data_IF_854558191686
#
_entry.id   IF_854558191686
#
_cell.length_a   1.000
_cell.length_b   1.000
_cell.length_c   1.000
_cell.angle_alpha   90.00
_cell.angle_beta   90.00
_cell.angle_gamma   90.00
#
_symmetry.space_group_name_H-M   'P 1'
#
loop_
_entity.id
_entity.type
_entity.pdbx_description
1 polymer ?
#
# COMPACT_ATOMS: atom_id res chain seq x y z
N UNK A 1 9.02 -13.85 -6.54
CA UNK A 1 7.79 -14.86 -6.05
C UNK A 1 7.66 -16.17 -6.97
N UNK A 2 7.53 -17.56 -6.15
CA UNK A 2 7.78 -18.50 -6.67
C UNK A 2 5.89 -18.57 -7.52
N UNK A 3 5.93 -18.09 -8.91
CA UNK A 3 4.89 -18.71 -9.73
C UNK A 3 4.55 -19.70 -9.99
N UNK A 4 3.03 -20.70 -10.47
CA UNK A 4 3.33 -21.90 -10.75
C UNK A 4 3.53 -22.15 -12.00
N UNK A 5 3.44 -20.61 -13.03
CA UNK A 5 3.82 -21.17 -14.19
C UNK A 5 4.30 -19.60 -14.63
N UNK A 6 4.64 -19.56 -15.97
CA UNK A 6 5.13 -18.54 -16.40
C UNK A 6 4.19 -17.60 -16.50
N UNK A 7 2.98 -17.94 -17.14
CA UNK A 7 1.48 -17.25 -17.62
C UNK A 7 0.92 -16.21 -16.43
N UNK A 8 1.00 -17.09 -14.96
CA UNK A 8 0.49 -16.65 -13.84
C UNK A 8 2.00 -14.57 -13.59
N UNK A 9 2.81 -15.09 -13.76
CA UNK A 9 3.71 -14.06 -13.56
C UNK A 9 3.52 -12.92 -14.78
N UNK A 10 3.72 -13.31 -15.53
CA UNK A 10 3.15 -12.56 -17.06
C UNK A 10 1.75 -11.69 -16.97
N UNK A 11 0.55 -12.58 -16.57
CA UNK A 11 -0.94 -11.46 -15.75
C UNK A 11 -0.54 -11.03 -14.71
N UNK A 12 0.70 -11.46 -13.43
CA UNK A 12 0.89 -10.27 -12.44
C UNK A 12 1.79 -9.36 -12.84
N UNK A 13 2.64 -9.54 -13.83
CA UNK A 13 3.73 -8.31 -13.98
C UNK A 13 2.68 -7.05 -14.82
N UNK A 14 1.76 -7.59 -15.67
CA UNK A 14 0.75 -6.67 -16.66
C UNK A 14 -0.43 -5.63 -15.64
N UNK A 15 -0.48 -6.52 -14.48
CA UNK A 15 -1.75 -6.30 -13.90
C UNK A 15 -0.96 -4.88 -12.91
N UNK A 16 0.00 -5.48 -12.67
CA UNK A 16 0.85 -4.26 -11.13
C UNK A 16 1.27 -3.22 -12.03
N UNK A 17 1.86 -3.25 -13.51
CA UNK A 17 2.24 -2.45 -14.15
C UNK A 17 1.38 -1.53 -14.54
N UNK A 18 0.43 -1.80 -14.58
CA UNK A 18 -1.26 -0.90 -14.90
C UNK A 18 -1.28 -0.34 -13.70
N UNK A 19 -1.79 -0.71 -12.44
CA UNK A 19 -1.52 -0.49 -11.08
C UNK A 19 -1.10 0.44 -10.71
N UNK A 20 0.71 0.55 -11.02
CA UNK A 20 1.64 1.73 -10.94
C UNK A 20 1.44 2.71 -11.74
N UNK A 21 0.67 2.60 -12.93
CA UNK A 21 0.33 3.96 -13.80
C UNK A 21 -0.66 4.74 -13.06
N UNK A 22 -2.12 4.32 -12.51
CA UNK A 22 -3.03 5.16 -11.99
C UNK A 22 -2.32 5.63 -10.59
N UNK A 23 -1.80 4.69 -9.92
CA UNK A 23 -1.00 5.00 -8.80
C UNK A 23 -0.18 6.27 -8.93
N UNK A 24 0.44 5.89 -9.91
CA UNK A 24 1.38 7.33 -10.24
C UNK A 24 1.09 9.03 -10.48
N UNK A 25 -0.23 8.73 -11.47
CA UNK A 25 -1.23 10.07 -12.02
C UNK A 25 -2.29 10.40 -10.41
N UNK A 26 -2.79 9.51 -9.98
CA UNK A 26 -3.56 10.02 -8.46
C UNK A 26 -2.24 10.45 -7.40
N UNK A 27 -1.56 9.95 -7.12
CA UNK A 27 -0.15 10.65 -6.24
C UNK A 27 0.44 12.09 -7.14
N UNK A 28 0.22 12.29 -8.31
CA UNK A 28 0.84 13.93 -8.81
C UNK A 28 1.92 13.56 -9.21
N UNK A 29 2.57 12.12 -9.39
CA UNK A 29 4.10 11.67 -9.80
C UNK A 29 4.53 11.95 -11.41
N UNK A 30 5.51 12.64 -11.60
CA UNK A 30 5.77 13.05 -12.83
C UNK A 30 6.37 10.88 -13.35
N UNK A 31 5.83 10.64 -13.51
CA UNK A 31 6.33 9.28 -13.79
C UNK A 31 5.10 8.30 -14.11
N UNK A 32 5.27 7.51 -15.22
CA UNK A 32 4.53 6.40 -15.65
C UNK A 32 4.20 5.09 -14.91
N UNK A 33 3.96 4.41 -15.36
CA UNK A 33 4.13 2.61 -14.50
C UNK A 33 4.55 1.65 -15.68
N UNK A 34 5.30 0.94 -14.20
CA UNK A 34 6.17 -0.49 -14.39
C UNK A 34 6.07 -1.39 -13.50
N UNK A 35 6.44 -2.66 -13.78
CA UNK A 35 6.94 -3.81 -12.89
C UNK A 35 7.69 -4.72 -13.42
N UNK A 36 8.42 -4.94 -12.41
CA UNK A 36 9.46 -6.22 -12.64
C UNK A 36 8.82 -7.36 -11.65
N UNK A 37 8.89 -8.84 -12.43
CA UNK A 37 8.73 -10.27 -11.41
C UNK A 37 9.99 -10.81 -11.58
N UNK A 38 10.31 -11.27 -10.46
CA UNK A 38 11.73 -12.68 -10.41
C UNK A 38 10.60 -14.01 -10.52
N UNK A 39 10.28 -14.73 -11.25
CA UNK A 39 10.02 -16.17 -11.17
C UNK A 39 11.16 -17.06 -9.99
N UNK A 40 10.70 -17.48 -8.63
CA UNK A 40 11.98 -18.00 -7.61
C UNK A 40 11.76 -17.51 -5.74
N UNK A 41 12.34 -18.46 -5.73
CA UNK A 41 11.94 -18.60 -3.65
C UNK A 41 12.90 -17.30 -3.33
N UNK A 42 12.17 -16.26 -2.89
CA UNK A 42 13.29 -15.21 -2.22
C UNK A 42 14.15 -15.36 -1.22
N UNK A 43 13.53 -16.67 -0.42
CA UNK A 43 14.16 -16.78 0.88
C UNK A 43 15.69 -17.69 0.16
N UNK A 44 15.71 -18.54 -0.87
CA UNK A 44 16.67 -19.50 -1.14
C UNK A 44 17.34 -19.54 -2.65
N UNK A 45 16.22 -18.74 -3.50
CA UNK A 45 17.16 -19.16 -4.83
C UNK A 45 17.86 -17.46 -4.97
N UNK A 46 17.70 -16.57 -4.20
CA UNK A 46 18.44 -15.38 -4.20
C UNK A 46 20.09 -15.17 -4.28
N UNK A 47 20.63 -14.77 -5.41
CA UNK A 47 22.10 -14.90 -5.50
C UNK A 47 22.67 -13.11 -5.71
N UNK A 48 23.82 -12.68 -5.72
CA UNK A 48 24.48 -11.66 -6.02
C UNK A 48 24.30 -11.84 -7.73
N UNK A 49 24.55 -12.81 -8.04
CA UNK A 49 24.74 -13.09 -9.84
C UNK A 49 22.61 -12.66 -10.59
N UNK A 50 22.28 -13.28 -9.99
CA UNK A 50 20.74 -12.72 -10.14
C UNK A 50 20.51 -11.56 -10.57
N UNK A 51 20.58 -10.74 -9.15
CA UNK A 51 20.96 -9.27 -8.80
C UNK A 51 21.27 -8.49 -9.38
N UNK A 52 22.71 -8.89 -9.92
CA UNK A 52 23.38 -8.35 -10.93
C UNK A 52 22.80 -8.34 -12.63
N UNK A 53 22.38 -9.49 -12.63
CA UNK A 53 21.75 -9.74 -13.56
C UNK A 53 20.45 -8.79 -14.10
N UNK A 54 19.65 -9.01 -13.05
CA UNK A 54 18.46 -7.95 -13.64
C UNK A 54 18.75 -6.46 -13.53
N UNK A 55 19.87 -5.78 -12.60
CA UNK A 55 20.20 -4.94 -12.69
C UNK A 55 21.23 -4.63 -14.17
N UNK A 56 21.96 -5.08 -14.79
CA UNK A 56 21.91 -4.94 -16.26
C UNK A 56 20.76 -4.84 -17.21
N UNK A 57 19.33 -5.89 -17.07
CA UNK A 57 18.90 -5.83 -17.79
C UNK A 57 17.24 -4.46 -17.49
N UNK A 58 17.78 -3.88 -16.81
CA UNK A 58 17.00 -2.41 -16.51
C UNK A 58 18.20 -1.12 -16.39
N UNK A 59 18.91 -1.68 -16.95
CA UNK A 59 20.41 -0.68 -17.58
C UNK A 59 20.33 -0.37 -18.48
N UNK A 60 20.33 -1.34 -19.43
CA UNK A 60 19.46 -1.50 -20.81
C UNK A 60 18.50 -1.03 -21.56
N UNK A 61 17.17 -0.17 -20.33
CA UNK A 61 16.29 0.51 -20.52
C UNK A 61 16.39 2.12 -20.64
N UNK A 62 18.10 2.59 -20.22
CA UNK A 62 17.96 3.72 -20.33
C UNK A 62 17.11 4.72 -19.59
N UNK A 63 16.79 4.26 -18.29
CA UNK A 63 16.06 5.26 -17.41
C UNK A 63 14.49 5.42 -18.11
N UNK A 64 13.94 4.61 -19.11
CA UNK A 64 12.56 4.37 -19.02
C UNK A 64 12.11 3.45 -17.89
N UNK A 65 12.38 2.57 -17.24
CA UNK A 65 12.21 1.95 -15.90
C UNK A 65 12.87 2.24 -14.52
N UNK A 66 12.66 2.59 -13.63
CA UNK A 66 13.20 2.53 -12.13
C UNK A 66 12.54 1.70 -11.28
N UNK A 67 13.30 0.94 -11.07
CA UNK A 67 13.11 -0.20 -10.12
C UNK A 67 13.15 -0.02 -8.17
N UNK A 68 12.14 -0.23 -7.89
CA UNK A 68 12.78 -0.30 -6.38
C UNK A 68 12.03 -1.41 -5.54
N UNK A 69 12.68 -1.76 -4.48
CA UNK A 69 11.84 -2.59 -3.09
C UNK A 69 10.60 -3.16 -3.67
N UNK A 70 10.13 -4.43 -3.18
CA UNK A 70 8.27 -5.00 -3.32
C UNK A 70 9.04 -6.39 -2.73
N UNK A 71 7.53 -7.02 -2.56
CA UNK A 71 7.58 -8.51 -2.46
C UNK A 71 8.89 -9.48 -3.01
N UNK A 72 9.45 -9.97 -1.99
CA UNK A 72 10.69 -10.12 -1.98
C UNK A 72 12.32 -9.74 -2.27
N UNK A 73 12.47 -8.78 -2.52
CA UNK A 73 13.31 -7.89 -2.17
C UNK A 73 13.25 -6.68 -0.89
N UNK A 74 14.47 -6.11 -0.58
CA UNK A 74 14.80 -5.81 0.03
C UNK A 74 16.05 -4.38 0.05
N UNK A 75 15.82 -3.21 1.07
CA UNK A 75 17.35 -2.26 0.63
C UNK A 75 18.50 -3.30 0.88
N UNK A 76 18.71 -4.14 0.75
CA UNK A 76 20.29 -4.51 0.58
C UNK A 76 20.09 -5.25 -0.55
N UNK A 77 19.04 -5.36 -1.65
CA UNK A 77 18.82 -5.65 -2.78
C UNK A 77 18.80 -4.98 -3.78
N UNK A 78 18.64 -3.98 -3.18
CA UNK A 78 18.48 -2.75 -3.96
C UNK A 78 19.71 -1.52 -3.60
N UNK A 79 20.32 -1.76 -2.89
CA UNK A 79 21.47 -0.89 -2.99
C UNK A 79 22.89 -2.42 -3.80
N UNK A 80 21.98 -3.46 -3.44
CA UNK A 80 23.48 -4.49 -4.46
C UNK A 80 23.22 -4.01 -6.09
N UNK A 81 22.45 -3.92 -6.67
CA UNK A 81 21.76 -3.57 -8.41
C UNK A 81 22.18 -2.53 -8.12
N UNK A 82 21.92 -0.87 -6.91
CA UNK A 82 22.70 0.62 -7.56
C UNK A 82 23.94 0.69 -7.83
N UNK A 83 24.65 -0.60 -7.80
CA UNK A 83 26.47 -0.62 -8.11
C UNK A 83 26.18 -1.37 -9.82
N UNK A 84 25.26 -1.00 -10.22
CA UNK A 84 25.93 -1.78 -11.76
C UNK A 84 24.76 -0.64 -12.32
N UNK A 85 23.53 -0.21 -12.04
CA UNK A 85 22.97 0.91 -12.55
C UNK A 85 22.32 2.44 -11.89
N UNK A 86 22.19 3.09 -11.87
CA UNK A 86 21.07 4.42 -11.60
C UNK A 86 20.02 4.52 -11.13
N UNK A 87 19.26 3.38 -12.10
CA UNK A 87 17.69 3.14 -12.23
C UNK A 87 17.11 2.29 -10.92
N UNK A 88 17.60 2.64 -10.03
CA UNK A 88 17.25 1.95 -8.69
C UNK A 88 16.78 2.85 -8.39
N UNK A 89 15.72 2.80 -6.99
CA UNK A 89 15.34 3.84 -5.83
C UNK A 89 15.09 2.57 -4.54
N UNK A 90 15.19 3.92 -3.53
CA UNK A 90 14.75 3.05 -2.01
C UNK A 90 16.31 2.56 -1.24
N UNK A 91 17.19 3.46 -1.77
CA UNK A 91 18.29 2.76 -1.50
C UNK A 91 19.24 3.96 -0.17
N UNK A 92 19.13 5.00 -0.28
CA UNK A 92 19.58 6.44 0.29
C UNK A 92 18.68 6.05 1.83
N UNK A 93 19.83 6.48 2.65
CA UNK A 93 19.62 6.62 4.10
C UNK A 93 18.69 8.06 4.25
N UNK A 94 17.64 8.18 4.83
CA UNK A 94 16.92 9.45 5.21
C UNK A 94 16.39 9.58 6.21
N UNK A 95 16.09 11.08 6.85
CA UNK A 95 15.60 11.69 8.10
C UNK A 95 14.59 11.20 8.31
N UNK A 96 13.99 10.86 9.71
CA UNK A 96 13.30 10.61 10.42
C UNK A 96 13.39 11.31 11.41
N UNK A 97 11.85 10.59 12.22
CA UNK A 97 11.53 11.36 13.97
C UNK A 97 13.03 10.63 14.75
N UNK A 98 12.79 9.59 14.47
CA UNK A 98 13.92 8.71 15.84
C UNK A 98 15.39 9.22 14.86
N UNK A 99 15.72 9.83 13.95
CA UNK A 99 17.27 9.74 13.22
C UNK A 99 16.91 9.63 11.80
N UNK A 100 18.36 8.68 11.63
CA UNK A 100 18.27 8.20 10.10
C UNK A 100 17.39 6.90 10.15
N UNK A 101 16.65 6.74 8.81
CA UNK A 101 16.15 5.55 8.48
C UNK A 101 16.59 4.80 7.51
N UNK A 102 16.65 3.74 6.92
CA UNK A 102 16.94 2.91 5.53
C UNK A 102 16.02 3.66 4.30
N UNK A 103 16.37 3.03 3.20
CA UNK A 103 16.01 3.54 2.17
C UNK A 103 14.45 3.02 1.95
N UNK A 104 14.05 2.05 3.23
CA UNK A 104 12.77 1.27 2.99
C UNK A 104 11.59 2.20 3.07
N UNK A 105 10.79 2.50 2.22
CA UNK A 105 9.18 3.05 1.71
C UNK A 105 8.16 3.29 2.88
N UNK A 106 8.47 1.57 4.05
CA UNK A 106 7.12 1.46 4.58
C UNK A 106 6.82 2.49 5.57
N UNK A 107 7.52 3.47 5.83
CA UNK A 107 7.24 3.94 6.91
C UNK A 107 6.08 5.15 6.29
N UNK A 108 6.63 5.62 4.92
CA UNK A 108 5.77 6.34 4.24
C UNK A 108 4.23 5.66 3.74
N UNK A 109 4.33 4.67 3.28
CA UNK A 109 3.11 3.56 2.79
C UNK A 109 2.29 3.76 4.17
N UNK A 110 2.70 3.46 5.40
CA UNK A 110 2.34 3.62 7.15
C UNK A 110 1.43 4.75 7.14
N UNK A 111 2.21 5.90 7.05
CA UNK A 111 1.58 6.93 7.01
C UNK A 111 0.54 7.73 6.12
N UNK A 112 0.99 7.03 4.82
CA UNK A 112 -0.19 7.50 3.92
C UNK A 112 -1.17 6.69 4.04
N UNK A 113 -1.14 5.72 4.32
CA UNK A 113 -2.28 4.73 4.94
C UNK A 113 -3.00 5.52 6.17
N UNK A 114 -2.73 5.79 6.96
CA UNK A 114 -3.43 6.15 8.13
C UNK A 114 -4.17 7.69 7.80
N UNK A 115 -3.35 8.38 6.96
CA UNK A 115 -3.96 9.54 6.36
C UNK A 115 -4.94 9.63 5.85
N UNK A 116 -4.61 8.38 4.78
CA UNK A 116 -6.42 7.71 3.95
C UNK A 116 -7.49 6.90 5.20
N UNK A 117 -7.26 6.04 5.97
CA UNK A 117 -8.23 5.78 7.38
C UNK A 117 -8.94 7.27 7.46
N UNK A 118 -8.07 8.35 7.94
CA UNK A 118 -8.58 9.33 8.80
C UNK A 118 -9.14 10.28 7.80
N UNK A 119 -9.34 10.22 6.18
CA UNK A 119 -10.39 10.99 4.85
C UNK A 119 -11.41 9.91 5.02
N UNK A 120 -11.08 8.25 4.90
CA UNK A 120 -11.96 7.38 5.08
C UNK A 120 -13.55 7.44 6.11
N UNK A 121 -12.97 7.74 7.60
CA UNK A 121 -13.42 7.88 8.56
C UNK A 121 -14.17 8.75 8.60
N UNK A 122 -13.72 10.24 8.17
CA UNK A 122 -14.21 11.63 8.01
C UNK A 122 -15.81 11.24 7.41
N UNK A 123 -15.27 10.69 6.54
CA UNK A 123 -16.12 10.67 4.84
C UNK A 123 -17.51 9.49 5.63
N UNK A 124 -16.98 8.20 5.80
CA UNK A 124 -18.17 7.56 6.37
C UNK A 124 -18.86 7.73 7.61
N UNK A 125 -18.38 8.32 8.80
CA UNK A 125 -18.87 8.47 10.06
C UNK A 125 -18.86 9.71 10.59
N UNK A 126 -18.73 10.87 9.31
CA UNK A 126 -18.59 12.09 10.31
C UNK A 126 -18.12 13.01 11.11
N UNK A 127 -16.75 12.10 11.42
CA UNK A 127 -15.89 12.30 12.66
C UNK A 127 -14.25 11.90 11.79
N UNK A 128 -13.68 13.44 13.17
CA UNK A 128 -12.26 13.79 12.65
C UNK A 128 -11.16 13.30 13.58
N UNK A 129 -11.94 12.27 14.66
CA UNK A 129 -11.21 11.92 15.48
C UNK A 129 -10.93 9.98 15.43
N UNK A 130 -9.96 9.46 15.42
CA UNK A 130 -10.06 7.92 15.50
C UNK A 130 -10.11 7.48 17.20
N UNK A 131 -10.44 8.41 18.32
CA UNK A 131 -10.45 7.97 19.58
C UNK A 131 -11.34 7.09 19.64
N UNK A 132 -11.50 5.66 20.26
CA UNK A 132 -12.27 5.03 20.41
C UNK A 132 -12.69 4.16 19.11
N UNK A 133 -12.22 4.27 17.75
CA UNK A 133 -12.27 3.25 17.08
C UNK A 133 -12.15 2.18 16.82
N UNK A 134 -12.83 0.99 16.64
CA UNK A 134 -12.38 -0.60 16.52
C UNK A 134 -11.67 -0.51 15.29
N UNK A 135 -10.07 -0.79 14.86
CA UNK A 135 -9.71 -0.99 13.92
C UNK A 135 -9.21 -2.38 13.51
N UNK A 136 -9.45 -2.92 12.52
CA UNK A 136 -9.09 -4.53 12.12
C UNK A 136 -7.90 -4.42 11.18
N UNK A 137 -6.81 -4.91 11.75
CA UNK A 137 -5.04 -4.66 10.76
C UNK A 137 -5.00 -5.91 10.66
N UNK A 138 -5.29 -6.45 9.34
CA UNK A 138 -4.67 -8.00 8.77
C UNK A 138 -3.28 -7.42 8.08
N UNK A 139 -2.27 -8.42 9.18
CA UNK A 139 -0.88 -8.26 8.40
C UNK A 139 -0.16 -7.04 9.45
N UNK A 140 0.88 -7.57 10.28
CA UNK A 140 1.31 -6.81 11.37
C UNK A 140 2.61 -7.10 10.59
N UNK A 141 3.26 -7.16 9.48
CA UNK A 141 4.77 -6.68 8.74
C UNK A 141 5.14 -5.43 8.92
N UNK A 142 5.86 -5.08 8.21
CA UNK A 142 6.84 -3.37 8.30
C UNK A 142 5.91 -2.52 8.44
N UNK A 143 5.02 -2.28 7.72
CA UNK A 143 3.82 -1.06 7.19
C UNK A 143 2.47 -1.09 8.12
N UNK A 144 2.58 -2.82 8.45
CA UNK A 144 0.87 -3.15 9.02
C UNK A 144 1.45 -2.52 10.85
N UNK A 145 2.51 -2.62 10.97
CA UNK A 145 2.70 -2.60 12.41
C UNK A 145 2.85 -1.11 12.84
N UNK A 146 3.46 -0.15 11.76
CA UNK A 146 3.61 1.14 11.73
C UNK A 146 2.24 1.49 11.26
N UNK A 147 1.43 1.29 11.03
CA UNK A 147 0.06 1.53 10.81
C UNK A 147 -0.62 1.12 12.30
N UNK A 148 -0.42 0.55 12.21
CA UNK A 148 -1.02 -0.09 13.91
C UNK A 148 -0.65 1.07 15.25
N UNK A 149 0.71 1.27 15.07
CA UNK A 149 1.30 2.15 16.01
C UNK A 149 0.80 3.58 15.79
N UNK A 150 0.58 3.82 14.62
CA UNK A 150 -0.19 5.24 14.79
C UNK A 150 -2.04 5.29 14.63
N UNK A 151 -2.33 4.50 14.49
CA UNK A 151 -3.77 4.05 15.15
C UNK A 151 -4.36 4.13 16.22
N UNK A 152 -2.85 2.82 17.39
CA UNK A 152 -2.75 3.13 18.81
C UNK A 152 -2.94 4.51 19.31
N UNK A 153 -1.58 5.04 18.77
CA UNK A 153 -1.02 6.24 19.35
C UNK A 153 -2.42 7.39 19.22
N UNK A 154 -3.50 7.52 17.64
CA UNK A 154 -4.45 8.18 17.62
C UNK A 154 -5.82 7.72 18.50
N UNK A 155 -5.73 7.31 19.54
CA UNK A 155 -6.55 6.10 20.67
C UNK A 155 -7.66 5.18 19.87
N UNK A 156 -7.13 4.63 18.50
CA UNK A 156 -7.70 3.19 18.39
C UNK A 156 -7.47 2.10 18.85
N UNK A 157 -8.53 1.49 18.98
CA UNK A 157 -8.61 0.41 19.72
C UNK A 157 -7.95 -0.84 18.58
N UNK A 158 -7.63 -1.73 18.83
CA UNK A 158 -6.83 -2.38 17.96
C UNK A 158 -6.92 -3.97 17.16
N UNK A 159 -7.96 -4.60 16.89
CA UNK A 159 -7.44 -6.15 16.81
C UNK A 159 -6.72 -6.44 15.38
N UNK A 160 -5.75 -7.48 15.87
CA UNK A 160 -4.24 -7.82 14.95
C UNK A 160 -4.92 -8.98 14.57
N UNK A 161 -4.14 -9.41 13.31
CA UNK A 161 -4.05 -10.93 12.68
C UNK A 161 -2.86 -11.29 12.22
N UNK A 162 -1.79 -12.06 11.84
CA UNK A 162 -0.96 -12.39 11.51
C UNK A 162 -0.27 -13.75 11.29
N UNK A 163 0.70 -14.30 10.19
CA UNK A 163 0.97 -15.81 10.35
C UNK A 163 2.31 -15.81 11.31
N UNK A 164 2.67 -14.42 11.72
CA UNK A 164 4.02 -14.43 12.54
C UNK A 164 3.28 -14.60 13.93
N UNK A 165 3.74 -15.35 14.82
CA UNK A 165 3.53 -15.13 16.10
C UNK A 165 4.71 -13.94 17.08
N UNK A 166 5.41 -13.75 16.91
CA UNK A 166 6.32 -12.98 17.21
C UNK A 166 6.00 -11.21 16.92
N UNK A 167 5.22 -11.14 15.46
CA UNK A 167 4.65 -10.13 15.44
C UNK A 167 3.52 -9.62 15.81
N UNK A 168 2.64 -10.65 16.09
CA UNK A 168 1.47 -10.28 17.38
C UNK A 168 2.00 -10.39 18.64
N UNK A 169 2.76 -10.93 18.93
CA UNK A 169 3.07 -11.16 20.60
C UNK A 169 3.66 -9.33 21.07
N UNK A 170 4.50 -8.71 19.54
CA UNK A 170 4.73 -7.13 19.81
C UNK A 170 3.83 -6.53 20.15
N UNK A 171 3.06 -6.66 18.55
CA UNK A 171 1.51 -5.89 18.69
C UNK A 171 0.50 -5.63 20.21
N UNK A 172 0.47 -6.68 20.51
CA UNK A 172 0.28 -7.34 22.01
C UNK A 172 0.85 -7.00 23.33
N UNK A 173 1.86 -6.53 22.86
CA UNK A 173 2.58 -5.69 24.32
C UNK A 173 3.03 -4.29 24.21
N UNK A 174 2.79 -3.81 22.83
CA UNK A 174 3.58 -2.64 22.81
C UNK A 174 2.44 -2.14 22.48
N UNK A 175 1.15 -2.09 21.75
CA UNK A 175 0.28 -1.28 21.05
C UNK A 175 -0.98 -1.62 22.02
N UNK A 176 -1.23 -2.94 23.04
CA UNK A 176 -2.35 -3.57 23.92
C UNK A 176 -3.18 -3.46 22.45
N UNK A 177 -3.00 -4.71 21.10
CA UNK A 177 -3.75 -5.43 20.34
C UNK A 177 -4.42 -6.08 20.97
N UNK A 178 -5.81 -6.99 20.83
CA UNK A 178 -6.42 -8.01 20.52
C UNK A 178 -6.28 -9.15 19.56
N UNK A 179 -5.19 -10.31 20.05
CA UNK A 179 -5.19 -10.79 18.90
C UNK A 179 -6.13 -11.67 17.88
N UNK A 180 -6.41 -11.95 16.71
CA UNK A 180 -7.35 -12.85 16.18
C UNK A 180 -6.93 -13.94 15.20
N UNK A 181 -7.27 -15.45 15.15
CA UNK A 181 -7.06 -15.76 14.29
C UNK A 181 -7.47 -15.67 12.73
N UNK A 182 -6.86 -16.10 12.04
CA UNK A 182 -6.89 -15.24 10.71
C UNK A 182 -8.02 -15.45 9.85
N UNK A 183 -8.91 -16.21 10.23
CA UNK A 183 -10.13 -16.49 9.48
C UNK A 183 -11.31 -15.79 10.57
N UNK A 184 -11.26 -15.29 11.58
CA UNK A 184 -12.13 -14.52 12.16
C UNK A 184 -11.76 -13.15 12.34
N UNK A 185 -10.76 -12.69 11.57
CA UNK A 185 -10.45 -11.41 11.53
C UNK A 185 -11.52 -10.62 10.56
N UNK A 186 -11.93 -11.01 9.59
CA UNK A 186 -13.42 -10.53 8.61
C UNK A 186 -14.57 -10.51 9.56
N UNK A 187 -15.14 -11.03 10.46
CA UNK A 187 -16.14 -11.39 10.83
C UNK A 187 -16.48 -10.71 12.25
N UNK A 188 -15.06 -10.16 12.97
CA UNK A 188 -15.31 -9.18 13.92
C UNK A 188 -16.18 -7.68 13.65
N UNK A 189 -16.73 -7.35 14.76
CA UNK A 189 -17.76 -6.38 14.72
C UNK A 189 -16.49 -4.82 14.88
N UNK A 190 -15.69 -4.43 14.19
CA UNK A 190 -15.19 -3.27 13.84
C UNK A 190 -15.87 -2.07 13.12
N UNK A 191 -15.21 -0.77 12.96
CA UNK A 191 -15.41 -0.01 12.16
C UNK A 191 -14.66 0.38 11.46
N UNK A 192 -13.17 -0.40 10.87
CA UNK A 192 -12.77 -0.43 9.99
C UNK A 192 -11.93 -1.57 9.78
N UNK A 193 -11.95 -2.04 8.69
CA UNK A 193 -10.78 -3.34 8.20
C UNK A 193 -9.62 -2.40 7.20
N UNK A 194 -8.31 -2.60 7.81
CA UNK A 194 -6.98 -2.20 7.45
C UNK A 194 -6.18 -3.74 6.65
N UNK A 195 -6.39 -4.19 5.36
CA UNK A 195 -5.77 -5.37 4.33
C UNK A 195 -4.48 -4.79 4.45
N UNK A 196 -3.30 -5.35 5.44
CA UNK A 196 -1.58 -4.90 5.38
C UNK A 196 -1.06 -5.94 4.91
N UNK A 197 -1.53 -7.15 4.76
CA UNK A 197 -1.00 -8.49 3.76
C UNK A 197 -0.79 -8.90 2.56
N UNK A 198 -2.24 -9.61 2.40
CA UNK A 198 -2.09 -10.21 1.02
C UNK A 198 -3.01 -9.33 0.20
N UNK A 199 -3.26 -9.40 -1.04
CA UNK A 199 -4.10 -8.84 -2.31
C UNK A 199 -5.09 -9.74 -2.24
N UNK A 200 -6.79 -10.06 -3.33
CA UNK A 200 -7.59 -10.43 -3.02
C UNK A 200 -8.58 -10.91 -2.02
N UNK A 201 -7.63 -10.44 -1.06
CA UNK A 201 -8.68 -10.89 0.37
C UNK A 201 -10.27 -10.13 0.39
N UNK A 202 -10.89 -9.31 -0.35
CA UNK A 202 -12.11 -8.78 -0.24
C UNK A 202 -12.40 -9.96 -1.14
N UNK A 203 -13.17 -11.34 -1.43
CA UNK A 203 -13.86 -11.48 -2.52
C UNK A 203 -15.26 -12.38 -2.16
N UNK A 204 -15.65 -13.72 -2.72
CA UNK A 204 -17.43 -14.20 -2.90
C UNK A 204 -16.91 -14.99 -1.20
N UNK A 205 -15.58 -15.07 -0.45
CA UNK A 205 -15.69 -15.42 0.52
C UNK A 205 -15.81 -14.70 1.68
N UNK A 206 -15.00 -13.82 1.71
CA UNK A 206 -14.95 -12.92 2.65
C UNK A 206 -15.84 -11.95 2.93
N UNK A 207 -16.16 -11.18 1.87
CA UNK A 207 -17.32 -9.85 1.31
C UNK A 207 -18.52 -10.59 2.72
N UNK A 208 -19.07 -11.28 2.59
CA UNK A 208 -20.10 -11.62 3.05
C UNK A 208 -20.03 -11.54 4.59
N UNK A 209 -19.09 -11.45 5.00
CA UNK A 209 -18.21 -11.56 6.74
C UNK A 209 -18.26 -10.27 6.91
N UNK A 210 -17.63 -9.54 6.29
CA UNK A 210 -17.32 -7.82 7.01
C UNK A 210 -18.43 -7.40 7.78
N UNK A 211 -18.35 -7.10 8.80
CA UNK A 211 -18.64 -6.15 9.12
C UNK A 211 -18.38 -4.66 9.76
N UNK A 212 -17.12 -4.31 9.46
CA UNK A 212 -17.25 -3.38 8.88
C UNK A 212 -17.54 -2.12 8.04
N UNK A 213 -17.54 -1.03 8.28
CA UNK A 213 -18.40 0.21 7.81
C UNK A 213 -17.31 0.82 6.71
N UNK A 214 -15.69 0.53 6.93
CA UNK A 214 -14.26 1.03 5.88
C UNK A 214 -13.59 -0.13 5.47
N UNK A 215 -13.38 -0.14 4.33
CA UNK A 215 -11.89 -0.89 4.15
C UNK A 215 -10.64 0.08 3.64
N UNK A 216 -9.64 -0.12 4.59
CA UNK A 216 -9.29 0.91 3.90
C UNK A 216 -7.72 0.35 4.22
N UNK A 217 -6.82 -0.19 3.66
CA UNK A 217 -5.47 -0.70 4.29
C UNK A 217 -4.28 -0.79 3.29
N UNK A 218 -3.32 -1.00 3.35
CA UNK A 218 -1.78 -1.01 2.88
C UNK A 218 -1.58 -2.05 1.97
N UNK A 219 -2.44 -3.40 1.52
CA UNK A 219 -2.36 -4.18 0.35
C UNK A 219 -2.08 -3.62 -0.94
N UNK A 220 -1.57 -4.91 -1.75
CA UNK A 220 -2.02 -3.78 -3.06
C UNK A 220 -2.74 -5.24 -3.26
N UNK A 221 -3.99 -4.95 -4.63
CA UNK A 221 -4.75 -6.03 -5.12
C UNK A 221 -5.85 -6.13 -4.28
N UNK A 222 -6.67 -5.09 -3.02
CA UNK A 222 -7.15 -5.50 -1.96
C UNK A 222 -8.61 -6.21 -2.65
N UNK A 223 -9.36 -5.94 -3.38
CA UNK A 223 -10.57 -6.85 -4.60
C UNK A 223 -9.91 -7.95 -5.21
N UNK A 224 -10.56 -8.53 -5.38
CA UNK A 224 -10.09 -10.10 -6.08
C UNK A 224 -11.02 -9.59 -7.57
N UNK A 225 -11.82 -9.29 -7.52
CA UNK A 225 -12.05 -8.71 -8.91
C UNK A 225 -13.22 -7.20 -8.96
N UNK A 226 -12.84 -6.37 -9.88
CA UNK A 226 -14.05 -5.11 -9.61
C UNK A 226 -15.06 -5.25 -9.31
N UNK A 227 -15.98 -6.06 -9.63
CA UNK A 227 -17.50 -6.40 -9.03
C UNK A 227 -17.14 -6.10 -7.50
N UNK A 228 -16.35 -6.26 -6.96
CA UNK A 228 -16.55 -6.42 -5.15
C UNK A 228 -16.10 -5.17 -4.82
N UNK A 229 -16.15 -4.04 -5.50
CA UNK A 229 -15.94 -2.25 -5.74
C UNK A 229 -17.98 -2.36 -5.64
N UNK A 230 -18.15 -2.64 -6.16
CA UNK A 230 -19.66 -2.58 -6.79
C UNK A 230 -20.60 -3.16 -5.60
N UNK A 231 -19.71 -4.19 -4.90
CA UNK A 231 -20.75 -5.39 -3.80
C UNK A 231 -20.32 -4.60 -2.71
N UNK A 232 -19.45 -3.87 -2.27
CA UNK A 232 -19.18 -3.08 -0.90
C UNK A 232 -19.93 -2.12 -1.02
N UNK A 233 -19.78 -1.34 -2.00
CA UNK A 233 -21.03 -0.12 -2.30
C UNK A 233 -22.49 -0.50 -2.15
N UNK A 234 -22.82 -1.56 -2.58
CA UNK A 234 -24.29 -1.67 -1.98
C UNK A 234 -24.58 -2.37 -0.83
N UNK A 235 -23.61 -2.86 0.05
CA UNK A 235 -23.99 -3.05 0.80
C UNK A 235 -23.28 -1.70 2.29
N UNK A 236 -22.94 -0.45 1.57
CA UNK A 236 -22.97 0.62 2.12
C UNK A 236 -21.74 0.31 2.68
N UNK A 237 -20.36 -0.15 2.74
CA UNK A 237 -19.13 -0.08 3.16
C UNK A 237 -17.84 0.56 2.00
N UNK A 238 -17.71 1.89 2.94
CA UNK A 238 -16.58 2.09 2.48
C UNK A 238 -15.64 1.59 1.85
N UNK A 239 -15.06 1.93 0.57
CA UNK A 239 -13.90 1.69 0.06
C UNK A 239 -12.76 2.82 -0.59
N UNK A 240 -12.18 2.27 0.33
CA UNK A 240 -10.91 3.24 0.06
C UNK A 240 -9.97 2.90 -1.14
N UNK A 241 -9.23 3.04 -2.16
CA UNK A 241 -9.03 2.39 -3.35
C UNK A 241 -7.61 2.47 -3.08
N UNK A 242 -7.06 0.87 -2.99
CA UNK A 242 -5.51 0.78 -2.53
C UNK A 242 -4.28 1.60 -3.38
N UNK A 243 -4.98 1.65 -4.52
CA UNK A 243 -3.95 2.32 -5.27
C UNK A 243 -3.68 3.63 -4.97
N UNK A 244 -4.59 4.15 -4.36
CA UNK A 244 -4.64 5.87 -3.64
C UNK A 244 -3.75 5.88 -2.17
N UNK A 245 -4.61 4.98 -1.59
CA UNK A 245 -4.12 4.90 0.07
C UNK A 245 -3.09 4.18 0.45
N UNK A 246 -2.63 3.59 -0.34
CA UNK A 246 -1.25 2.83 0.15
C UNK A 246 0.05 3.91 -0.99
N UNK A 247 0.13 5.20 -1.53
CA UNK A 247 0.65 5.60 -2.68
C UNK A 247 2.04 6.15 -1.57
N UNK A 248 2.01 6.31 -0.66
CA UNK A 248 2.76 6.91 0.39
C UNK A 248 4.32 6.36 0.08
N UNK A 249 4.38 5.03 -0.71
CA UNK A 249 5.61 4.41 -0.66
C UNK A 249 6.52 5.02 -1.92
N UNK A 250 5.30 5.02 -3.07
CA UNK A 250 5.95 5.55 -4.44
C UNK A 250 6.33 6.84 -4.05
N UNK A 251 5.68 7.77 -3.37
CA UNK A 251 6.28 9.27 -3.42
C UNK A 251 7.08 9.41 -2.89
N UNK A 252 7.93 8.64 -1.37
CA UNK A 252 8.87 8.55 -0.84
C UNK A 252 9.83 8.00 -2.12
N UNK A 253 9.94 7.27 -2.88
CA UNK A 253 10.97 6.68 -3.80
C UNK A 253 11.02 7.56 -4.82
N UNK A 254 10.09 8.35 -5.27
CA UNK A 254 10.00 9.47 -6.40
C UNK A 254 10.92 10.11 -5.54
N UNK A 255 10.60 10.96 -4.24
CA UNK A 255 11.26 11.82 -3.90
C UNK A 255 13.03 11.71 -4.25
N UNK A 256 13.49 10.48 -3.75
CA UNK A 256 14.62 9.79 -4.05
C UNK A 256 15.28 9.77 -5.27
N UNK A 257 14.53 9.34 -6.57
CA UNK A 257 15.17 9.46 -7.16
C UNK A 257 15.15 10.50 -8.31
N UNK A 258 14.38 11.69 -8.04
CA UNK A 258 13.93 13.15 -8.55
C UNK A 258 15.38 13.70 -8.12
N UNK A 259 15.95 13.39 -7.25
CA UNK A 259 16.99 13.97 -6.13
C UNK A 259 16.28 15.49 -5.61
N UNK A 260 14.78 14.80 -5.44
CA UNK A 260 14.52 16.19 -4.62
C UNK A 260 15.04 16.56 -2.81
N UNK A 261 15.65 17.46 -2.97
CA UNK A 261 16.77 18.15 -1.65
C UNK A 261 15.21 18.98 -0.97
N UNK A 262 13.87 18.16 -1.07
CA UNK A 262 12.80 19.22 -0.71
C UNK A 262 12.26 18.70 0.99
N UNK A 263 13.77 17.87 2.09
CA UNK A 263 13.55 17.78 2.72
C UNK A 263 12.05 16.84 3.06
N UNK A 264 12.00 16.33 4.19
CA UNK A 264 11.17 15.54 5.00
C UNK A 264 9.98 16.29 4.87
N UNK A 265 9.55 17.74 5.06
CA UNK A 265 8.38 18.10 5.53
C UNK A 265 7.76 18.38 3.87
N UNK A 266 8.46 18.19 2.76
CA UNK A 266 7.69 18.56 1.41
C UNK A 266 7.26 16.66 1.37
N UNK A 267 7.95 16.28 1.43
CA UNK A 267 7.60 14.29 1.74
C UNK A 267 6.56 14.50 1.95
N UNK A 268 5.95 14.87 3.58
CA UNK A 268 5.07 14.61 4.07
C UNK A 268 4.02 15.29 3.76
N UNK A 269 4.23 16.99 3.13
CA UNK A 269 3.22 17.28 2.58
C UNK A 269 2.73 16.94 1.20
N UNK A 270 3.18 15.92 0.66
CA UNK A 270 2.86 15.53 -0.73
C UNK A 270 2.03 13.96 -0.09
N UNK A 271 2.39 13.41 0.81
CA UNK A 271 2.15 11.87 1.24
C UNK A 271 0.48 12.92 2.02
N UNK A 272 0.41 13.72 2.41
CA UNK A 272 -0.81 14.32 3.14
C UNK A 272 -2.11 14.26 1.84
N UNK A 273 -1.17 14.89 0.62
CA UNK A 273 -2.98 14.68 -0.27
C UNK A 273 -3.29 13.67 -0.24
N UNK A 274 -2.93 12.66 -0.22
CA UNK A 274 -3.70 11.18 -0.14
C UNK A 274 -5.36 11.36 0.43
N UNK A 275 -4.93 12.39 1.17
CA UNK A 275 -6.74 12.76 1.91
C UNK A 275 -7.39 13.53 1.02
N UNK A 276 -6.66 14.54 0.05
CA UNK A 276 -7.61 15.22 -0.56
C UNK A 276 -7.92 14.57 -1.57
N UNK A 277 -6.78 13.33 -2.27
CA UNK A 277 -7.51 12.92 -3.52
C UNK A 277 -8.80 11.54 -3.24
N UNK A 278 -8.70 10.69 -2.06
CA UNK A 278 -9.68 10.03 -1.28
C UNK A 278 -11.05 10.90 -1.19
N UNK A 279 -10.55 11.92 -0.42
CA UNK A 279 -11.89 12.97 -0.52
C UNK A 279 -12.56 13.32 -1.80
N UNK A 280 -11.84 14.17 -2.58
CA UNK A 280 -12.27 13.99 -4.47
C UNK A 280 -13.07 12.91 -4.53
N UNK A 281 -12.35 11.83 -4.39
CA UNK A 281 -12.79 10.23 -5.31
C UNK A 281 -14.25 9.86 -4.40
N UNK A 282 -14.33 9.99 -3.08
CA UNK A 282 -15.36 9.48 -2.49
C UNK A 282 -16.71 10.86 -2.55
N UNK A 283 -16.41 12.03 -2.74
CA UNK A 283 -17.17 13.12 -3.35
C UNK A 283 -17.96 12.85 -4.42
N UNK A 284 -17.16 12.03 -5.50
CA UNK A 284 -17.71 12.16 -6.83
C UNK A 284 -18.67 10.69 -6.58
N UNK A 285 -17.80 9.66 -6.29
CA UNK A 285 -18.24 8.39 -5.77
C UNK A 285 -19.90 8.38 -5.75
N UNK A 286 -20.08 9.38 -4.50
CA UNK A 286 -21.51 9.78 -3.86
C UNK A 286 -22.39 10.08 -5.04
N UNK A 287 -21.58 11.29 -5.66
CA UNK A 287 -22.63 12.50 -6.96
C UNK A 287 -22.76 11.40 -8.19
N UNK A 288 -22.00 10.35 -8.99
CA UNK A 288 -22.26 9.83 -9.40
C UNK A 288 -22.45 8.15 -9.30
N UNK A 289 -23.05 7.80 -8.04
CA UNK A 289 -23.52 6.73 -8.10
C UNK A 289 -22.62 5.59 -8.75
N UNK A 290 -21.25 5.67 -8.48
CA UNK A 290 -19.92 4.81 -9.10
C UNK A 290 -19.22 4.40 -7.94
N UNK A 291 -18.96 2.88 -7.71
CA UNK A 291 -17.79 2.19 -7.18
C UNK A 291 -16.51 3.44 -6.84
N UNK A 292 -15.75 3.59 -5.67
CA UNK A 292 -14.81 4.44 -5.52
C UNK A 292 -13.60 4.22 -6.16
N UNK A 293 -13.00 3.17 -6.52
CA UNK A 293 -12.13 2.24 -7.63
C UNK A 293 -12.63 2.73 -8.97
N UNK A 294 -13.70 2.87 -9.83
CA UNK A 294 -14.29 2.95 -11.56
C UNK A 294 -13.79 4.63 -10.73
N UNK A 295 -14.22 5.28 -9.97
CA UNK A 295 -13.98 7.04 -10.29
C UNK A 295 -12.32 7.26 -9.79
N UNK A 296 -11.74 6.34 -8.83
CA UNK A 296 -10.55 6.45 -8.80
C UNK A 296 -9.95 6.48 -10.42
N UNK A 297 -9.85 5.56 -11.36
CA UNK A 297 -9.59 4.84 -12.64
C UNK A 297 -10.04 6.66 -13.25
N UNK A 298 -11.50 7.08 -13.31
CA UNK A 298 -11.69 8.08 -14.23
C UNK A 298 -11.10 8.93 -14.01
N UNK A 299 -10.34 9.64 -12.53
CA UNK A 299 -9.54 10.70 -12.27
C UNK A 299 -7.97 10.59 -12.77
N UNK A 300 -7.70 9.35 -12.30
CA UNK A 300 -6.67 9.04 -12.77
C UNK A 300 -6.45 9.13 -14.81
N UNK A 301 -7.79 8.77 -15.41
CA UNK A 301 -7.61 8.81 -16.73
C UNK A 301 -7.80 10.34 -17.37
N UNK A 302 -8.71 11.28 -16.35
CA UNK A 302 -8.50 12.42 -17.06
C UNK A 302 -7.28 13.33 -16.54
N UNK A 303 -6.27 12.45 -15.70
CA UNK A 303 -5.13 13.56 -15.35
C UNK A 303 -4.13 13.39 -16.34
N UNK A 304 -4.31 11.79 -17.29
CA UNK A 304 -3.82 11.29 -18.38
C UNK A 304 -3.72 12.34 -20.01
N UNK A 305 -4.76 13.02 -20.13
CA UNK A 305 -5.11 13.77 -20.82
C UNK A 305 -4.80 15.50 -21.01
N UNK A 306 -4.63 15.31 -19.58
CA UNK A 306 -4.46 17.05 -19.22
C UNK A 306 -2.23 17.45 -19.58
#
# INVERSE_FOLDING_TARGET
WPYASEDEAVCDVLRLSRGMTYKSALAGLKLGGGKSVVIGNPRTDKTPALLDSLARAIDRLGGRYIAAEDSGTGVPDMQHMRKRTPFVAGVEEKPSDEGMRSGDPSPSTAYGTFVGIRAAVRERLGRDSLEGLRVAVQGIGNVGYDLARRLHAAGAELWVSDIDSRALARAEAELGATVIAADEIFAIDVDVFAPCALGAVINDRTLPQLKASIVAGAANNQLAEARHGLALMNRGILYAPDYVINAGGIIDVYYEHAGLDAGRSALIAHIDRIDDNLTEIFARSRREERPTGEVADAIAEERFKA
#
